data_IF_572913510526
#
_entry.id   IF_572913510526
#
_cell.length_a   1.000
_cell.length_b   1.000
_cell.length_c   1.000
_cell.angle_alpha   90.00
_cell.angle_beta   90.00
_cell.angle_gamma   90.00
#
_symmetry.space_group_name_H-M   'P 1'
#
loop_
_entity.id
_entity.type
_entity.pdbx_description
1 polymer ?
#
# COMPACT_ATOMS: atom_id res chain seq x y z
N UNK A 1 27.08 -32.15 44.18
CA UNK A 1 25.13 -32.19 44.22
C UNK A 1 24.67 -30.82 44.61
N UNK A 2 23.69 -31.45 43.20
CA UNK A 2 22.63 -30.13 43.25
C UNK A 2 21.94 -29.03 43.93
N UNK A 3 21.79 -27.96 43.91
CA UNK A 3 20.51 -27.58 44.41
C UNK A 3 20.31 -26.05 43.79
N UNK A 4 19.55 -25.94 43.29
CA UNK A 4 19.08 -24.63 42.12
C UNK A 4 17.82 -24.60 43.51
N UNK A 5 17.84 -22.78 43.58
CA UNK A 5 16.94 -22.22 44.18
C UNK A 5 16.54 -21.06 43.15
N UNK A 6 15.39 -21.18 42.66
CA UNK A 6 14.84 -20.42 41.77
C UNK A 6 13.59 -19.52 42.49
N UNK A 7 13.55 -18.09 42.23
CA UNK A 7 12.06 -17.26 42.55
C UNK A 7 12.72 -16.38 43.31
N UNK A 8 12.19 -15.40 43.67
CA UNK A 8 11.34 -14.58 42.63
C UNK A 8 11.20 -13.20 42.98
N UNK A 9 10.60 -12.63 41.94
CA UNK A 9 10.65 -10.99 42.17
C UNK A 9 11.21 -9.39 42.67
N UNK A 10 11.77 -8.78 41.27
CA UNK A 10 12.04 -8.16 41.59
C UNK A 10 11.00 -6.64 40.96
N UNK A 11 10.26 -5.94 41.82
CA UNK A 11 8.97 -5.40 41.61
C UNK A 11 9.02 -4.36 40.09
N UNK A 12 7.83 -4.98 39.24
CA UNK A 12 7.13 -3.99 38.29
C UNK A 12 6.72 -2.65 39.10
N UNK A 13 6.84 -1.75 39.06
CA UNK A 13 6.82 -0.20 38.98
C UNK A 13 7.22 0.58 37.89
N UNK A 14 6.81 0.95 37.38
CA UNK A 14 6.63 1.85 36.27
C UNK A 14 5.46 2.85 36.75
N UNK A 15 5.78 3.73 37.91
CA UNK A 15 4.58 4.97 37.62
C UNK A 15 5.70 6.46 36.74
N UNK A 16 5.33 6.10 35.26
CA UNK A 16 5.23 7.14 34.97
C UNK A 16 3.26 7.97 34.64
N UNK A 17 3.30 9.25 36.19
CA UNK A 17 2.30 9.75 35.77
C UNK A 17 2.35 11.13 34.55
N UNK A 18 1.83 10.63 33.28
CA UNK A 18 2.26 11.21 32.25
C UNK A 18 0.95 12.51 32.43
N UNK A 19 1.24 13.59 33.16
CA UNK A 19 0.05 14.67 33.12
C UNK A 19 -0.13 15.43 32.21
N UNK A 20 -0.77 15.09 30.99
CA UNK A 20 -1.05 15.82 29.75
C UNK A 20 -2.20 16.92 30.03
N UNK A 21 -1.89 17.99 30.78
CA UNK A 21 -3.16 18.36 30.92
C UNK A 21 -3.95 19.04 29.59
N UNK A 22 -4.90 18.23 29.84
CA UNK A 22 -5.99 19.06 28.43
C UNK A 22 -6.44 20.27 28.88
N UNK A 23 -5.62 21.70 28.21
CA UNK A 23 -6.09 22.52 28.04
C UNK A 23 -7.35 22.33 27.07
N UNK A 24 -8.62 22.97 27.76
CA UNK A 24 -9.66 22.84 27.70
C UNK A 24 -10.13 23.96 26.53
N UNK A 25 -10.28 23.13 25.07
CA UNK A 25 -10.74 23.52 24.33
C UNK A 25 -12.54 23.59 23.55
N UNK A 26 -13.21 24.26 23.94
CA UNK A 26 -14.56 23.57 23.62
C UNK A 26 -14.88 22.86 22.50
N UNK A 27 -15.94 21.61 22.51
CA UNK A 27 -16.20 20.69 21.81
C UNK A 27 -16.34 21.68 19.82
N UNK A 28 -15.34 22.09 19.14
CA UNK A 28 -15.06 22.20 17.81
C UNK A 28 -16.84 21.12 17.46
N UNK A 29 -17.76 22.20 16.61
CA UNK A 29 -18.92 21.32 16.17
C UNK A 29 -18.22 20.61 15.06
N UNK A 30 -18.44 18.92 15.01
CA UNK A 30 -18.28 17.92 14.35
C UNK A 30 -19.12 17.92 13.12
N UNK A 31 -18.65 19.20 12.14
CA UNK A 31 -19.28 18.73 10.84
C UNK A 31 -19.11 17.75 10.19
N UNK A 32 -19.83 16.84 10.37
CA UNK A 32 -20.01 15.54 9.33
C UNK A 32 -19.36 15.82 7.75
N UNK A 33 -18.15 14.97 8.00
CA UNK A 33 -17.73 15.42 6.41
C UNK A 33 -17.84 14.11 5.61
N UNK A 34 -18.19 13.73 4.57
CA UNK A 34 -18.51 12.66 3.74
C UNK A 34 -17.11 12.03 3.80
N UNK A 35 -17.13 10.34 3.83
CA UNK A 35 -15.92 9.79 4.08
C UNK A 35 -14.95 10.11 3.51
N UNK A 36 -15.47 10.75 1.59
CA UNK A 36 -14.77 10.64 0.26
C UNK A 36 -13.40 11.99 0.67
N UNK A 37 -13.39 12.83 1.85
CA UNK A 37 -12.82 13.85 1.81
C UNK A 37 -11.83 13.67 2.69
N UNK A 38 -12.34 12.77 3.51
CA UNK A 38 -10.78 12.66 5.05
C UNK A 38 -9.86 11.72 4.23
N UNK A 39 -10.36 11.27 3.08
CA UNK A 39 -9.09 9.93 2.57
C UNK A 39 -7.80 11.41 1.64
N UNK A 40 -7.75 12.67 1.25
CA UNK A 40 -7.15 13.64 0.93
C UNK A 40 -6.01 13.91 1.88
N UNK A 41 -6.80 14.53 2.75
CA UNK A 41 -5.71 14.85 3.89
C UNK A 41 -5.11 14.12 4.98
N UNK A 42 -5.51 12.66 4.84
CA UNK A 42 -4.57 11.62 5.57
C UNK A 42 -3.74 11.33 4.94
N UNK A 43 -3.50 10.97 3.98
CA UNK A 43 -2.19 10.98 3.00
C UNK A 43 -0.99 11.21 2.92
N UNK A 44 -0.86 11.53 3.90
CA UNK A 44 0.49 11.44 5.27
C UNK A 44 0.89 10.32 5.49
N UNK A 45 1.57 9.80 4.93
CA UNK A 45 2.43 8.14 5.07
C UNK A 45 1.30 6.97 4.71
N UNK A 46 1.47 6.34 4.30
CA UNK A 46 1.15 4.83 3.70
C UNK A 46 0.51 4.51 2.74
N UNK A 47 -0.58 5.54 2.20
CA UNK A 47 -0.98 5.07 0.39
C UNK A 47 0.19 5.24 -0.40
N UNK A 48 0.54 4.11 -0.99
CA UNK A 48 1.86 3.72 -1.96
C UNK A 48 0.63 3.67 -3.01
N UNK A 49 -0.11 4.89 -3.58
CA UNK A 49 -0.20 4.73 -5.15
C UNK A 49 1.47 4.99 -5.69
N UNK A 50 1.73 4.38 -6.75
CA UNK A 50 3.01 4.65 -7.41
C UNK A 50 2.78 6.01 -7.91
N UNK A 51 3.22 7.28 -6.80
CA UNK A 51 3.59 8.25 -7.60
C UNK A 51 4.46 8.25 -9.01
N UNK A 52 4.45 8.40 -10.09
CA UNK A 52 5.50 8.68 -10.96
C UNK A 52 6.24 9.94 -10.72
N UNK A 53 6.84 10.04 -9.28
CA UNK A 53 8.21 10.57 -9.61
C UNK A 53 8.63 10.47 -10.33
N UNK A 54 9.41 11.49 -10.98
CA UNK A 54 10.25 11.52 -12.55
C UNK A 54 11.66 11.04 -11.97
N UNK A 55 11.55 9.37 -11.55
CA UNK A 55 12.45 8.89 -11.53
C UNK A 55 13.32 8.85 -13.28
N UNK A 56 14.83 9.12 -12.46
CA UNK A 56 15.65 8.97 -14.42
C UNK A 56 15.40 7.63 -14.57
N UNK A 57 15.53 7.55 -16.19
CA UNK A 57 15.05 6.59 -16.77
C UNK A 57 15.85 5.44 -16.73
N UNK A 58 16.86 5.67 -16.13
CA UNK A 58 18.05 4.46 -15.64
C UNK A 58 16.98 3.93 -14.45
N UNK A 59 16.57 4.41 -13.26
CA UNK A 59 16.07 4.21 -12.35
C UNK A 59 14.11 3.39 -12.60
N UNK A 60 13.79 3.69 -13.45
CA UNK A 60 12.94 3.46 -13.76
C UNK A 60 12.51 1.70 -14.91
N UNK A 61 13.61 1.70 -15.42
CA UNK A 61 13.78 0.39 -16.24
C UNK A 61 14.99 -0.22 -14.43
N UNK A 62 15.56 -0.02 -13.85
CA UNK A 62 16.10 -0.77 -12.88
C UNK A 62 13.77 -1.06 -11.80
N UNK A 63 13.52 -0.53 -11.68
CA UNK A 63 12.12 -0.52 -11.04
C UNK A 63 11.43 -1.83 -11.78
N UNK A 64 11.42 -1.71 -13.32
CA UNK A 64 10.45 -2.71 -14.20
C UNK A 64 11.25 -3.94 -14.02
N UNK A 65 12.61 -4.16 -14.19
CA UNK A 65 13.22 -5.51 -14.63
C UNK A 65 13.19 -5.85 -12.58
N UNK A 66 12.83 -5.44 -11.84
CA UNK A 66 13.02 -5.92 -10.15
C UNK A 66 11.85 -6.47 -10.28
N UNK A 67 10.60 -5.88 -10.64
CA UNK A 67 9.24 -6.33 -10.70
C UNK A 67 8.98 -7.34 -11.72
N UNK A 68 9.62 -7.46 -12.58
CA UNK A 68 9.55 -9.02 -13.89
C UNK A 68 10.32 -10.01 -13.26
N UNK A 69 11.69 -9.92 -11.99
CA UNK A 69 11.83 -10.81 -11.91
C UNK A 69 11.22 -11.34 -10.31
N UNK A 70 11.02 -10.22 -9.99
CA UNK A 70 9.55 -11.14 -8.61
C UNK A 70 8.52 -11.62 -9.38
N UNK A 71 7.57 -11.34 -10.47
CA UNK A 71 7.26 -11.94 -11.22
C UNK A 71 7.40 -13.26 -11.46
N UNK A 72 8.51 -13.87 -12.17
CA UNK A 72 9.27 -14.94 -12.48
C UNK A 72 8.77 -15.78 -11.29
N UNK A 73 9.21 -15.80 -10.20
CA UNK A 73 9.11 -16.53 -8.91
C UNK A 73 7.82 -17.00 -8.63
N UNK A 74 7.09 -15.94 -8.55
CA UNK A 74 5.66 -15.57 -8.36
C UNK A 74 4.86 -14.67 -8.93
N UNK A 75 4.50 -15.29 -10.17
CA UNK A 75 3.41 -15.41 -11.06
C UNK A 75 1.99 -14.46 -11.05
N UNK A 76 2.25 -13.46 -11.25
CA UNK A 76 0.27 -12.46 -11.29
C UNK A 76 -0.11 -12.52 -12.44
N UNK A 77 -1.11 -13.75 -12.52
CA UNK A 77 -1.62 -14.12 -13.86
C UNK A 77 -3.49 -14.20 -13.67
N UNK A 78 -4.27 -14.20 -14.59
CA UNK A 78 -5.53 -14.70 -14.43
C UNK A 78 -6.45 -13.95 -14.75
N UNK A 79 -7.46 -13.90 -14.44
CA UNK A 79 -8.95 -12.75 -15.20
C UNK A 79 -9.72 -11.78 -14.39
N UNK A 80 -9.70 -10.40 -14.80
CA UNK A 80 -10.26 -9.55 -14.59
C UNK A 80 -11.69 -9.03 -14.83
N UNK A 81 -12.63 -8.85 -14.33
CA UNK A 81 -14.20 -8.45 -15.34
C UNK A 81 -13.80 -7.19 -15.01
N UNK A 82 -13.66 -6.64 -16.45
CA UNK A 82 -14.09 -5.02 -17.04
C UNK A 82 -15.12 -5.04 -17.43
N UNK A 83 -15.61 -3.45 -16.87
CA UNK A 83 -16.50 -3.29 -17.70
C UNK A 83 -16.40 -2.42 -19.14
N UNK A 84 -16.58 -3.44 -20.45
CA UNK A 84 -16.86 -2.54 -21.41
C UNK A 84 -18.20 -1.62 -22.53
N UNK A 85 -17.63 -1.02 -23.09
CA UNK A 85 -19.21 -0.80 -23.89
C UNK A 85 -19.28 -2.38 -25.24
N UNK A 86 -20.22 -3.10 -24.71
CA UNK A 86 -20.26 -3.60 -26.42
C UNK A 86 -20.85 -2.78 -27.39
N UNK A 87 -20.69 -3.72 -28.95
CA UNK A 87 -20.92 -3.14 -30.07
C UNK A 87 -21.93 -2.58 -30.42
N UNK A 88 -23.34 -3.00 -28.95
CA UNK A 88 -24.27 -2.83 -29.08
C UNK A 88 -24.68 -1.25 -28.38
N UNK A 89 -23.71 -0.55 -27.86
CA UNK A 89 -23.60 0.50 -27.10
C UNK A 89 -23.78 0.21 -25.58
N UNK A 90 -24.13 -0.96 -25.52
CA UNK A 90 -24.32 -1.58 -23.80
C UNK A 90 -23.55 -1.49 -23.20
N UNK A 91 -23.41 -1.15 -21.57
CA UNK A 91 -22.68 -1.34 -20.70
C UNK A 91 -22.69 -3.35 -20.56
N UNK A 92 -21.59 -3.98 -20.53
CA UNK A 92 -21.10 -5.62 -20.20
C UNK A 92 -20.16 -5.53 -19.62
N UNK A 93 -19.92 -7.32 -19.09
CA UNK A 93 -18.76 -7.36 -18.09
C UNK A 93 -18.29 -8.32 -18.94
N UNK A 94 -17.19 -8.10 -19.51
CA UNK A 94 -16.06 -8.66 -20.23
C UNK A 94 -14.92 -9.37 -19.44
N UNK A 95 -14.69 -10.69 -19.71
CA UNK A 95 -13.92 -11.34 -18.79
C UNK A 95 -12.16 -11.19 -19.54
N UNK A 96 -11.72 -10.02 -19.18
CA UNK A 96 -10.24 -10.15 -19.54
C UNK A 96 -8.76 -11.27 -18.96
N UNK A 97 -8.33 -11.57 -19.50
CA UNK A 97 -7.14 -11.61 -19.53
C UNK A 97 -5.94 -10.91 -18.63
N UNK A 98 -5.36 -11.05 -17.75
CA UNK A 98 -3.77 -10.34 -17.39
C UNK A 98 -3.17 -11.31 -17.38
N UNK A 99 -1.62 -10.97 -17.59
CA UNK A 99 -0.43 -11.13 -17.18
C UNK A 99 0.41 -9.93 -16.76
N UNK A 100 0.88 -9.51 -15.20
CA UNK A 100 1.20 -8.53 -14.84
C UNK A 100 2.66 -8.81 -15.44
N UNK A 101 3.63 -9.72 -15.54
CA UNK A 101 4.79 -9.94 -15.79
C UNK A 101 5.07 -9.85 -17.72
N UNK A 102 4.24 -10.07 -18.36
CA UNK A 102 3.66 -9.81 -19.33
C UNK A 102 3.37 -7.68 -19.98
N UNK A 103 3.05 -7.26 -18.59
CA UNK A 103 2.60 -5.81 -18.60
C UNK A 103 3.27 -5.10 -18.40
N UNK A 104 4.82 -5.67 -17.51
CA UNK A 104 5.70 -5.06 -16.73
C UNK A 104 6.70 -5.16 -18.24
N UNK A 105 7.00 -6.30 -19.03
CA UNK A 105 8.04 -6.29 -19.99
C UNK A 105 7.58 -5.54 -21.15
N UNK A 106 6.17 -5.29 -21.44
CA UNK A 106 6.10 -4.61 -22.25
C UNK A 106 6.19 -2.89 -22.00
N UNK A 107 5.54 -2.75 -20.89
CA UNK A 107 6.61 -1.58 -20.47
C UNK A 107 7.90 -1.11 -20.67
N UNK A 108 8.76 -2.24 -19.88
CA UNK A 108 10.18 -2.30 -20.01
C UNK A 108 10.59 -1.71 -22.05
N UNK A 109 9.99 -2.67 -22.62
CA UNK A 109 10.28 -2.45 -23.77
C UNK A 109 9.95 -1.07 -24.40
N UNK A 110 8.84 -0.58 -23.82
CA UNK A 110 7.99 0.66 -24.23
C UNK A 110 8.98 1.83 -23.81
N UNK A 111 9.57 1.65 -22.80
CA UNK A 111 10.35 3.00 -22.30
C UNK A 111 12.08 2.83 -22.95
N UNK A 112 12.36 1.57 -23.33
CA UNK A 112 13.85 1.81 -24.14
C UNK A 112 14.50 0.69 -22.76
N UNK A 113 14.43 0.45 -22.01
CA UNK A 113 15.24 -0.40 -20.99
C UNK A 113 15.89 -1.15 -22.14
N UNK A 114 17.43 -1.21 -21.89
CA UNK A 114 18.19 -2.25 -22.82
C UNK A 114 18.82 -3.11 -21.32
#
# INVERSE_FOLDING_TARGET
>A
MIRTIAALAALSAMTATANAADTGMAPAKQRYVSPGIANVTGAGAGAVAPRPESTSPDTRCRELAAGIDALTHSPDRGHRVVRGIGPDGKPRNERHAYDKRADLEAEHLRVGCQ
#
